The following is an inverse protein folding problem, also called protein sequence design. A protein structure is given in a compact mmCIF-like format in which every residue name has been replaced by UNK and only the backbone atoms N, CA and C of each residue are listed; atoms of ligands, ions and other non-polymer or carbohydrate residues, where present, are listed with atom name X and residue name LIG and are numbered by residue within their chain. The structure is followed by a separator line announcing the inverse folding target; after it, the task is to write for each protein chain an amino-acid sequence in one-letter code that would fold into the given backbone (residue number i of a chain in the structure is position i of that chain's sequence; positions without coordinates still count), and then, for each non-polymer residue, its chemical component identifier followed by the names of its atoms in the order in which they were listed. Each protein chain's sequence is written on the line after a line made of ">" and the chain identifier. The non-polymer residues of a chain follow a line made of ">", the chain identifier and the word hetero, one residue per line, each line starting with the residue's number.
data_IF_038791890040
#
_entry.id   IF_038791890040
#
_cell.length_a   1.000
_cell.length_b   1.000
_cell.length_c   1.000
_cell.angle_alpha   90.00
_cell.angle_beta   90.00
_cell.angle_gamma   90.00
#
_symmetry.space_group_name_H-M   'P 1'
#
loop_
_entity.id
_entity.type
_entity.pdbx_description
1 polymer ?
#
# COMPACT_ATOMS: atom_id res chain seq x y z
N UNK A 1 -7.58 22.40 12.10
CA UNK A 1 -7.99 21.20 11.10
C UNK A 1 -7.97 21.45 9.58
N UNK A 2 -6.61 20.90 8.89
CA UNK A 2 -6.83 21.45 7.42
C UNK A 2 -7.82 20.55 6.45
N UNK A 3 -8.56 20.98 5.60
CA UNK A 3 -9.18 20.19 4.62
C UNK A 3 -8.53 19.23 3.99
N UNK A 4 -8.71 17.50 3.87
CA UNK A 4 -8.07 16.71 3.01
C UNK A 4 -8.12 17.29 1.33
N UNK A 5 -8.71 17.87 0.84
CA UNK A 5 -8.93 18.39 -0.37
C UNK A 5 -7.94 19.33 -1.03
N UNK A 6 -7.03 19.61 0.30
CA UNK A 6 -6.15 21.03 -0.03
C UNK A 6 -4.69 19.62 0.20
N UNK A 7 -4.87 18.27 0.38
CA UNK A 7 -3.85 18.10 0.85
C UNK A 7 -3.96 16.37 -0.23
N UNK A 8 -4.53 16.51 -1.11
CA UNK A 8 -5.10 15.65 -1.85
C UNK A 8 -3.76 15.91 -3.66
N UNK A 9 -2.95 15.39 -3.52
CA UNK A 9 -2.24 15.02 -4.83
C UNK A 9 -2.52 14.24 -5.96
N UNK A 10 -1.78 14.51 -7.51
CA UNK A 10 -1.54 13.42 -8.23
C UNK A 10 -0.63 13.05 -8.50
N UNK A 11 -0.10 11.40 -8.85
CA UNK A 11 0.93 11.01 -9.72
C UNK A 11 0.94 10.28 -9.73
N UNK A 12 1.77 9.74 -11.21
CA UNK A 12 1.83 8.34 -11.86
C UNK A 12 2.47 7.58 -10.76
N UNK A 13 2.29 5.86 -11.32
CA UNK A 13 2.54 4.98 -10.91
C UNK A 13 3.68 4.31 -11.59
N UNK A 14 4.58 3.44 -12.00
CA UNK A 14 5.07 2.84 -12.62
C UNK A 14 5.06 1.28 -12.73
N UNK A 15 5.17 1.07 -14.03
CA UNK A 15 4.96 -0.55 -14.23
C UNK A 15 6.33 -1.43 -13.63
N UNK A 16 6.33 -2.22 -12.51
CA UNK A 16 7.29 -2.72 -12.21
C UNK A 16 7.06 -4.64 -11.27
N UNK A 17 8.02 -4.91 -11.34
CA UNK A 17 7.54 -6.43 -10.96
C UNK A 17 7.89 -6.45 -9.58
N UNK A 18 6.74 -7.14 -8.72
CA UNK A 18 6.69 -7.10 -7.59
C UNK A 18 7.06 -8.74 -7.15
N UNK A 19 7.62 -8.80 -5.82
CA UNK A 19 7.62 -10.01 -4.76
C UNK A 19 6.08 -10.09 -3.90
N UNK A 20 4.93 -10.57 -3.88
CA UNK A 20 3.95 -10.32 -3.58
C UNK A 20 3.65 -11.71 -2.56
N UNK A 21 2.99 -11.55 -1.09
CA UNK A 21 2.13 -12.26 -0.26
C UNK A 21 0.98 -11.67 0.26
N UNK A 22 0.13 -12.50 0.10
CA UNK A 22 -1.17 -12.30 0.46
C UNK A 22 -1.81 -13.41 1.58
N UNK A 23 -2.32 -13.06 2.97
CA UNK A 23 -2.51 -13.79 3.76
C UNK A 23 -3.56 -13.20 4.56
N UNK A 24 -4.95 -13.66 5.44
CA UNK A 24 -5.40 -13.06 5.73
C UNK A 24 -4.95 -12.80 7.67
N UNK A 25 -5.18 -11.39 8.21
CA UNK A 25 -4.86 -11.21 9.24
C UNK A 25 -5.86 -11.17 10.27
N UNK A 26 -5.71 -11.07 11.46
CA UNK A 26 -6.68 -10.65 12.82
C UNK A 26 -6.14 -9.29 13.24
N UNK A 27 -5.42 -8.61 12.76
CA UNK A 27 -4.97 -6.98 13.47
C UNK A 27 -3.77 -6.42 12.51
N UNK A 28 -3.63 -5.65 12.43
CA UNK A 28 -2.72 -4.77 11.67
C UNK A 28 -1.42 -4.71 12.79
N UNK A 29 -1.36 -5.22 14.06
CA UNK A 29 0.04 -5.44 14.59
C UNK A 29 0.90 -6.59 13.87
N UNK A 30 -0.24 -7.64 13.09
CA UNK A 30 0.82 -8.83 12.95
C UNK A 30 1.91 -8.12 11.57
N UNK A 31 1.35 -7.31 11.42
CA UNK A 31 1.65 -6.28 9.83
C UNK A 31 3.72 -6.31 10.58
N UNK A 32 3.68 -5.87 11.48
CA UNK A 32 4.90 -5.58 12.08
C UNK A 32 6.09 -6.51 12.36
N UNK A 33 5.56 -7.93 12.11
CA UNK A 33 5.93 -9.06 12.47
C UNK A 33 6.04 -9.73 11.24
N UNK A 34 5.51 -9.78 10.00
CA UNK A 34 5.40 -10.14 8.78
C UNK A 34 6.78 -10.05 7.80
N UNK A 35 6.67 -9.00 8.05
CA UNK A 35 7.75 -8.35 7.27
C UNK A 35 9.32 -9.17 7.37
N UNK A 36 9.59 -8.98 8.84
CA UNK A 36 11.08 -9.35 9.16
C UNK A 36 10.49 -10.41 9.23
N UNK A 37 10.34 -11.65 9.84
CA UNK A 37 10.12 -12.64 10.11
C UNK A 37 9.97 -13.67 8.67
N UNK A 38 8.85 -13.51 8.28
CA UNK A 38 7.97 -14.00 7.13
C UNK A 38 8.53 -13.60 5.55
N UNK A 39 8.37 -12.79 5.63
CA UNK A 39 8.42 -12.47 3.79
C UNK A 39 10.08 -11.66 3.41
N UNK A 40 10.48 -10.87 4.28
CA UNK A 40 11.95 -10.84 4.10
C UNK A 40 12.87 -11.48 3.93
N UNK A 41 12.94 -12.35 4.79
CA UNK A 41 14.29 -14.40 4.53
C UNK A 41 13.05 -14.50 3.49
N UNK A 42 11.90 -14.85 3.52
CA UNK A 42 11.86 -15.61 2.17
C UNK A 42 12.36 -15.34 1.02
N UNK A 43 12.13 -13.72 1.12
CA UNK A 43 12.80 -12.97 -0.24
C UNK A 43 14.32 -13.21 -0.28
N UNK A 44 14.55 -12.69 0.89
CA UNK A 44 16.41 -13.42 0.96
C UNK A 44 16.71 -14.89 0.37
N UNK A 45 15.85 -15.78 0.64
CA UNK A 45 16.45 -17.20 0.31
C UNK A 45 16.26 -16.86 -1.33
N UNK A 46 15.05 -16.48 -1.65
CA UNK A 46 14.78 -16.11 -2.80
C UNK A 46 15.41 -15.45 -4.15
N UNK A 47 16.70 -14.78 -3.77
CA UNK A 47 17.95 -13.75 -3.99
C UNK A 47 17.19 -12.30 -4.68
N UNK A 48 16.00 -12.13 -3.49
CA UNK A 48 15.54 -10.78 -4.47
C UNK A 48 16.28 -9.51 -4.05
N UNK A 49 16.25 -9.18 -4.80
CA UNK A 49 16.65 -7.14 -4.51
C UNK A 49 15.66 -6.18 -4.77
N UNK A 50 15.46 -5.71 -3.49
CA UNK A 50 14.60 -4.08 -3.24
C UNK A 50 15.03 -2.98 -4.02
N UNK A 51 14.87 -2.56 -5.07
CA UNK A 51 15.52 -1.37 -5.42
C UNK A 51 15.16 -0.13 -5.15
N UNK A 52 13.75 -0.25 -4.71
CA UNK A 52 13.34 1.32 -4.23
C UNK A 52 12.19 1.07 -3.14
N UNK A 53 12.34 1.12 -1.89
CA UNK A 53 10.74 0.70 -0.98
C UNK A 53 10.01 1.45 -0.85
N UNK A 54 10.64 2.99 -1.28
CA UNK A 54 9.01 3.94 -1.79
C UNK A 54 8.23 3.10 -2.43
N UNK A 55 8.67 1.98 -3.60
CA UNK A 55 7.17 1.36 -4.53
C UNK A 55 6.56 0.15 -3.45
N UNK A 56 7.19 0.03 -2.21
CA UNK A 56 6.20 -1.16 -1.56
C UNK A 56 5.07 -0.57 -0.99
N UNK A 57 3.64 -1.35 -1.22
CA UNK A 57 2.31 -1.35 -0.56
C UNK A 57 1.74 -2.47 0.05
N UNK A 58 0.55 -2.18 0.48
CA UNK A 58 -0.37 -3.45 0.58
C UNK A 58 -1.57 -2.60 0.24
N UNK A 59 -2.21 -3.69 -0.41
CA UNK A 59 -3.92 -3.68 -0.89
C UNK A 59 -4.51 -4.46 0.44
N UNK A 60 -5.92 -4.00 0.48
CA UNK A 60 -6.66 -5.18 1.12
C UNK A 60 -7.98 -5.47 0.18
N UNK A 61 -8.14 -6.55 0.07
CA UNK A 61 -9.36 -7.25 -0.55
C UNK A 61 -10.90 -7.21 0.34
N UNK A 62 -10.94 -6.92 1.57
CA UNK A 62 -12.25 -6.80 2.58
C UNK A 62 -12.66 -5.58 2.12
N UNK A 63 -14.38 -5.71 2.72
CA UNK A 63 -15.34 -4.58 1.55
C UNK A 63 -14.66 -3.42 2.97
N UNK A 64 -14.50 -3.67 4.27
CA UNK A 64 -14.45 -2.56 5.18
C UNK A 64 -12.61 -3.00 5.81
N UNK A 65 -12.03 -1.74 6.06
CA UNK A 65 -10.76 -1.79 6.19
C UNK A 65 -11.14 -2.31 7.88
N UNK A 66 -9.76 -2.87 8.16
CA UNK A 66 -10.09 -3.63 9.57
C UNK A 66 -10.77 -4.74 9.98
N UNK A 67 -11.86 -5.21 9.06
CA UNK A 67 -12.51 -5.72 9.18
C UNK A 67 -12.21 -7.37 8.50
N UNK A 68 -12.20 -8.34 9.05
CA UNK A 68 -12.18 -9.27 8.46
C UNK A 68 -10.58 -9.06 6.93
N UNK A 69 -9.32 -9.26 7.78
CA UNK A 69 -8.83 -8.28 6.92
C UNK A 69 -7.59 -9.24 5.98
N UNK A 70 -8.09 -9.25 4.54
CA UNK A 70 -7.49 -9.93 3.69
C UNK A 70 -6.50 -8.86 3.06
N UNK A 71 -5.19 -9.24 3.38
CA UNK A 71 -4.20 -8.02 2.82
C UNK A 71 -2.98 -8.84 1.62
N UNK A 72 -2.31 -8.29 1.25
CA UNK A 72 -1.55 -8.39 0.58
C UNK A 72 -0.57 -7.36 0.32
N UNK A 73 0.99 -7.74 0.74
CA UNK A 73 1.51 -6.98 0.30
C UNK A 73 2.49 -7.51 -0.85
N UNK A 74 3.10 -6.34 -1.31
CA UNK A 74 3.26 -6.02 -2.59
C UNK A 74 4.87 -4.97 -2.25
N UNK A 75 6.03 -5.68 -2.69
CA UNK A 75 7.55 -5.57 -2.40
C UNK A 75 7.93 -5.13 -3.77
N UNK A 76 8.89 -4.00 -4.52
CA UNK A 76 9.56 -4.19 -5.46
C UNK A 76 10.55 -4.91 -5.54
N UNK A 77 10.61 -5.10 -6.83
CA UNK A 77 12.10 -6.20 -6.94
C UNK A 77 12.87 -5.71 -7.96
N UNK A 78 13.87 -6.28 -8.19
CA UNK A 78 14.72 -5.41 -9.27
C UNK A 78 14.36 -6.74 -10.98
N UNK A 79 13.97 -7.68 -10.35
CA UNK A 79 13.77 -8.96 -11.67
C UNK A 79 13.00 -10.27 -10.71
N UNK A 80 11.97 -10.89 -12.03
CA UNK A 80 11.23 -11.95 -11.39
C UNK A 80 12.22 -13.22 -10.98
N UNK A 81 11.90 -13.71 -9.82
CA UNK A 81 12.26 -14.74 -9.57
C UNK A 81 10.99 -16.13 -9.70
N UNK A 82 11.50 -17.85 -9.12
CA UNK A 82 10.28 -18.51 -9.35
C UNK A 82 9.35 -18.21 -8.04
N UNK A 83 8.18 -18.40 -8.14
CA UNK A 83 7.19 -18.77 -7.11
C UNK A 83 7.34 -19.54 -6.04
N UNK A 84 7.10 -19.38 -4.81
CA UNK A 84 7.22 -20.15 -3.52
C UNK A 84 6.04 -20.17 -2.98
N UNK A 85 5.85 -21.16 -1.98
CA UNK A 85 4.36 -21.12 -1.48
C UNK A 85 4.02 -20.02 -0.83
N UNK A 86 5.27 -18.74 -0.38
CA UNK A 86 4.69 -17.97 0.48
C UNK A 86 5.32 -16.45 -0.28
N UNK A 87 6.05 -16.75 -1.67
CA UNK A 87 5.76 -15.53 -2.22
C UNK A 87 5.41 -15.82 -4.16
N UNK A 88 4.42 -14.79 -4.80
CA UNK A 88 4.07 -14.95 -6.19
C UNK A 88 4.59 -13.64 -5.99
N UNK A 89 5.07 -14.15 -7.72
CA UNK A 89 5.74 -12.56 -8.50
C UNK A 89 4.54 -12.19 -9.80
N UNK A 90 4.46 -10.86 -9.13
CA UNK A 90 3.52 -10.33 -10.55
C UNK A 90 4.16 -9.12 -10.71
N UNK A 91 3.84 -8.80 -12.21
CA UNK A 91 4.19 -7.53 -12.76
C UNK A 91 3.02 -6.79 -13.11
N UNK A 92 2.85 -5.28 -12.39
CA UNK A 92 1.89 -4.68 -12.20
C UNK A 92 2.15 -3.72 -13.05
N UNK A 93 0.95 -3.13 -14.37
CA UNK A 93 1.50 -1.86 -15.04
C UNK A 93 0.97 -0.62 -14.84
N UNK A 94 1.65 0.14 -15.23
CA UNK A 94 1.85 1.81 -14.89
C UNK A 94 0.61 2.23 -14.75
N UNK A 95 0.46 2.94 -13.94
CA UNK A 95 -0.91 3.45 -13.20
C UNK A 95 -0.42 5.30 -13.88
N UNK A 96 -1.17 5.55 -15.26
CA UNK A 96 -1.15 6.82 -15.70
C UNK A 96 -1.28 8.04 -14.09
N UNK A 97 -2.46 8.12 -13.58
CA UNK A 97 -2.94 8.63 -12.35
C UNK A 97 -3.59 8.37 -11.30
N UNK A 98 -2.77 8.30 -10.21
CA UNK A 98 -3.44 8.14 -8.99
C UNK A 98 -3.92 9.38 -7.85
N UNK A 99 -4.47 9.74 -7.27
CA UNK A 99 -5.18 10.86 -6.53
C UNK A 99 -4.35 10.08 -5.18
N UNK A 100 -3.71 10.90 -4.47
CA UNK A 100 -2.71 10.35 -3.63
C UNK A 100 -3.12 11.46 -2.23
N UNK A 101 -3.05 10.94 -1.03
CA UNK A 101 -3.14 11.52 0.25
C UNK A 101 -2.13 11.31 1.44
N UNK A 102 -1.54 11.84 2.31
CA UNK A 102 -0.75 10.90 2.94
C UNK A 102 -1.38 11.05 4.34
N UNK A 103 -1.74 9.99 5.08
CA UNK A 103 -2.53 9.92 6.53
C UNK A 103 -0.83 9.66 7.39
N UNK A 104 -1.13 10.72 8.63
CA UNK A 104 -0.28 10.48 9.34
C UNK A 104 -1.40 9.94 10.67
N UNK A 105 -0.26 8.85 11.45
CA UNK A 105 -1.04 8.93 12.46
C UNK A 105 -1.30 7.18 12.29
N UNK A 106 -2.02 6.74 13.93
CA UNK A 106 -2.31 5.40 13.37
C UNK A 106 -3.47 4.62 12.67
N UNK A 107 -3.48 3.46 12.38
CA UNK A 107 -3.93 2.76 11.11
C UNK A 107 -5.38 2.41 11.91
N UNK A 108 -5.51 2.49 12.87
CA UNK A 108 -6.82 3.14 13.23
C UNK A 108 -7.95 4.16 12.37
N UNK A 109 -7.03 4.80 12.49
CA UNK A 109 -7.77 6.35 11.41
C UNK A 109 -7.19 6.24 10.22
N UNK A 110 -7.19 5.11 9.80
CA UNK A 110 -6.87 5.14 8.51
C UNK A 110 -8.13 5.27 7.66
N UNK A 111 -9.01 4.41 7.99
CA UNK A 111 -10.46 4.46 7.01
C UNK A 111 -11.20 5.79 7.00
N UNK A 112 -11.09 6.69 8.28
CA UNK A 112 -11.46 8.18 8.13
C UNK A 112 -10.57 8.94 5.99
N UNK A 113 -9.64 8.79 6.66
CA UNK A 113 -8.55 9.41 5.55
C UNK A 113 -8.74 8.80 4.39
N UNK A 114 -9.14 7.51 4.21
CA UNK A 114 -9.35 6.88 2.97
C UNK A 114 -10.87 7.26 1.99
N UNK A 115 -11.76 7.23 3.07
CA UNK A 115 -13.29 7.78 3.12
C UNK A 115 -13.02 9.17 2.42
N UNK A 116 -12.27 10.32 2.70
CA UNK A 116 -12.30 11.84 2.36
C UNK A 116 -11.63 11.93 1.39
N UNK A 117 -10.67 10.73 1.12
CA UNK A 117 -10.14 10.43 -0.80
C UNK A 117 -10.94 10.30 -1.57
N UNK A 118 -11.92 8.55 -1.40
CA UNK A 118 -12.50 8.89 -2.14
C UNK A 118 -13.65 9.67 -2.51
N UNK A 119 -14.25 9.89 -1.58
CA UNK A 119 -15.53 11.25 -1.74
C UNK A 119 -14.82 12.11 -2.33
N UNK A 120 -13.73 12.71 -2.62
CA UNK A 120 -13.23 13.53 -3.62
C UNK A 120 -12.82 13.09 -4.84
N UNK A 121 -12.97 12.01 -5.13
CA UNK A 121 -12.55 11.21 -6.22
C UNK A 121 -14.02 11.33 -7.15
N UNK A 122 -15.29 11.00 -6.02
CA UNK A 122 -16.53 11.59 -6.61
C UNK A 122 -17.20 12.28 -7.11
N UNK A 123 -17.17 13.44 -5.87
CA UNK A 123 -17.17 15.05 -6.13
C UNK A 123 -16.26 15.55 -7.24
N UNK A 124 -15.33 15.19 -7.53
CA UNK A 124 -14.64 15.61 -8.79
C UNK A 124 -14.67 14.89 -10.26
N UNK A 125 -15.38 14.42 -10.05
CA UNK A 125 -16.06 13.13 -11.38
C UNK A 125 -15.11 12.13 -11.63
N UNK A 126 -13.96 11.34 -10.83
CA UNK A 126 -12.89 10.75 -11.02
C UNK A 126 -13.61 9.11 -11.06
N UNK A 127 -12.94 8.45 -11.96
CA UNK A 127 -13.54 7.30 -11.93
C UNK A 127 -12.59 6.35 -11.26
N UNK A 128 -12.94 5.93 -10.31
CA UNK A 128 -11.88 5.07 -9.40
C UNK A 128 -11.58 3.66 -10.49
N UNK A 129 -10.80 2.76 -10.50
CA UNK A 129 -10.75 2.11 -11.49
C UNK A 129 -9.81 1.02 -10.78
N UNK A 130 -9.01 0.89 -9.96
CA UNK A 130 -8.62 -0.49 -9.06
C UNK A 130 -8.48 0.42 -7.54
N UNK A 131 -8.47 -0.98 -6.87
CA UNK A 131 -8.16 -0.71 -5.15
C UNK A 131 -7.05 0.27 -5.08
N UNK A 132 -7.45 0.90 -3.84
CA UNK A 132 -6.23 1.57 -3.25
C UNK A 132 -5.20 1.39 -2.48
N UNK A 133 -3.88 1.75 -3.15
CA UNK A 133 -2.50 1.16 -2.33
C UNK A 133 -2.19 2.07 -1.29
N UNK A 134 -1.84 0.65 -0.14
CA UNK A 134 -1.02 1.56 1.30
C UNK A 134 0.01 1.60 1.16
N UNK A 135 0.90 2.54 0.83
CA UNK A 135 2.48 2.60 0.60
C UNK A 135 2.79 3.54 2.00
N UNK A 136 3.58 2.21 3.08
CA UNK A 136 3.55 2.59 4.77
C UNK A 136 5.12 3.34 4.22
N UNK A 137 5.32 4.45 4.31
CA UNK A 137 6.36 5.02 4.64
C UNK A 137 6.94 5.40 5.27
N UNK A 138 6.39 5.48 6.48
CA UNK A 138 7.46 5.68 7.95
C UNK A 138 6.03 5.06 8.64
N UNK A 139 7.05 4.62 9.81
CA UNK A 139 6.24 3.11 11.01
C UNK A 139 6.81 3.20 12.24
N UNK A 140 6.53 2.13 12.67
CA UNK A 140 7.28 1.61 14.11
C UNK A 140 8.90 1.80 13.74
N UNK A 141 9.01 1.16 12.62
CA UNK A 141 10.72 0.66 12.15
C UNK A 141 11.69 2.20 12.16
N UNK A 142 10.82 3.53 12.07
CA UNK A 142 11.84 4.44 11.88
C UNK A 142 11.38 5.52 12.66
N UNK A 143 9.99 5.71 13.12
CA UNK A 143 9.50 6.33 13.75
C UNK A 143 9.32 6.20 15.91
N UNK A 144 9.58 7.00 16.22
CA UNK A 144 9.48 7.22 17.76
C UNK A 144 7.61 6.96 18.26
N UNK A 145 6.93 8.18 17.74
CA UNK A 145 5.94 8.17 18.19
C UNK A 145 5.02 7.81 16.59
N UNK A 146 3.87 7.45 17.62
CA UNK A 146 3.06 6.81 16.32
C UNK A 146 2.16 8.18 15.43
N UNK A 147 2.43 9.40 15.78
CA UNK A 147 1.28 10.31 15.32
C UNK A 147 2.57 10.98 13.99
N UNK A 148 3.95 10.63 14.09
CA UNK A 148 4.59 10.26 13.01
C UNK A 148 4.71 9.46 11.96
N UNK A 149 4.12 8.66 12.16
CA UNK A 149 3.75 7.37 10.85
C UNK A 149 2.88 7.93 9.56
N UNK A 150 3.92 7.80 9.14
CA UNK A 150 2.82 8.01 7.78
C UNK A 150 2.68 7.37 6.29
N UNK A 151 1.20 6.95 5.94
CA UNK A 151 0.93 6.12 5.18
C UNK A 151 0.58 6.95 3.51
N UNK A 152 1.13 6.99 3.00
CA UNK A 152 0.84 7.28 1.20
C UNK A 152 -0.14 6.51 0.74
N UNK A 153 -1.73 6.92 0.75
CA UNK A 153 -2.76 6.30 -0.12
C UNK A 153 -2.89 6.51 -1.48
N UNK A 154 -2.71 5.47 -1.61
CA UNK A 154 -2.72 6.22 -3.69
C UNK A 154 -4.12 5.33 -4.66
N UNK A 155 -4.81 6.08 -5.17
CA UNK A 155 -6.12 5.69 -5.32
C UNK A 155 -6.29 5.88 -7.04
N UNK A 156 -6.07 4.32 -8.03
CA UNK A 156 -6.14 4.89 -9.30
C UNK A 156 -7.44 5.44 -9.48
N UNK A 157 -6.74 6.21 -10.92
CA UNK A 157 -7.99 6.62 -11.51
C UNK A 157 -8.15 6.29 -13.19
N UNK A 158 -8.94 6.84 -13.50
CA UNK A 158 -9.35 6.47 -14.88
C UNK A 158 -8.73 7.89 -15.40
N UNK A 159 -7.55 8.01 -16.62
CA UNK A 159 -6.91 8.95 -17.26
C UNK A 159 -8.15 9.54 -18.49
N UNK A 160 -8.54 10.70 -17.90
CA UNK A 160 -9.74 11.56 -18.92
C UNK A 160 -9.11 12.63 -20.10
#
# INVERSE_FOLDING_TARGET
>A
QENVMEKVFKKSLPSRIFATHRRKIDSYQELFNLCPNIIGPEMYRLGCECPAPEYCFTVEYNEEYGVDIDIEFFEAVAERKEDSELIKFKELPEVPVALCVNHYGAYEHMPETFAELFAYAETNGYEVIDRARFCHIDGIWNKETVDEWMTEIQLPIKLS
#
